data_IF_068232953205
#
_entry.id   IF_068232953205
#
_cell.length_a   1.000
_cell.length_b   1.000
_cell.length_c   1.000
_cell.angle_alpha   90.00
_cell.angle_beta   90.00
_cell.angle_gamma   90.00
#
_symmetry.space_group_name_H-M   'P 1'
#
loop_
_entity.id
_entity.type
_entity.pdbx_description
1 polymer ?
#
# COMPACT_ATOMS: atom_id res chain seq x y z
N UNK A 1 -39.63 22.16 15.28
CA UNK A 1 -38.43 21.71 15.00
C UNK A 1 -37.37 21.89 15.15
N UNK A 2 -36.21 21.43 15.51
CA UNK A 2 -34.48 22.07 15.66
C UNK A 2 -34.13 21.20 14.37
N UNK A 3 -33.65 22.40 13.23
CA UNK A 3 -32.99 21.88 12.19
C UNK A 3 -31.55 21.77 12.68
N UNK A 4 -30.78 20.74 11.62
CA UNK A 4 -29.34 20.80 12.14
C UNK A 4 -28.38 21.39 12.14
N UNK A 5 -28.25 22.83 11.35
CA UNK A 5 -27.80 23.99 11.93
C UNK A 5 -27.88 24.42 13.11
N UNK A 6 -28.83 24.23 13.85
CA UNK A 6 -29.44 24.76 15.21
C UNK A 6 -28.73 23.77 16.43
N UNK A 7 -28.19 22.83 15.69
CA UNK A 7 -27.35 21.57 16.80
C UNK A 7 -25.86 21.95 17.15
N UNK A 8 -25.70 21.70 18.40
CA UNK A 8 -24.33 21.98 18.95
C UNK A 8 -23.38 21.30 17.86
N UNK A 9 -21.89 21.70 17.67
CA UNK A 9 -21.41 20.09 17.22
C UNK A 9 -20.95 19.43 18.09
N UNK A 10 -20.67 18.33 17.66
CA UNK A 10 -20.28 17.10 18.85
C UNK A 10 -18.68 17.39 19.03
N UNK A 11 -18.34 17.65 19.68
CA UNK A 11 -16.56 17.59 20.36
C UNK A 11 -15.70 15.95 19.58
N UNK A 12 -16.14 14.97 19.70
CA UNK A 12 -16.23 13.63 19.25
C UNK A 12 -17.32 12.97 18.35
N UNK A 13 -17.23 11.78 17.49
CA UNK A 13 -18.09 11.04 17.34
C UNK A 13 -17.83 9.89 16.97
N UNK A 14 -18.34 8.81 18.15
CA UNK A 14 -18.01 7.35 18.19
C UNK A 14 -19.27 6.23 16.95
N UNK A 15 -18.40 5.09 17.20
CA UNK A 15 -19.20 4.16 16.24
C UNK A 15 -21.03 4.16 16.74
N UNK A 16 -21.40 4.29 17.89
CA UNK A 16 -22.70 3.86 18.81
C UNK A 16 -23.80 5.07 18.83
N UNK A 17 -23.00 6.74 18.12
CA UNK A 17 -23.84 7.42 17.94
C UNK A 17 -24.83 7.42 16.82
N UNK A 18 -26.13 8.11 17.11
CA UNK A 18 -26.97 7.84 16.02
C UNK A 18 -26.80 8.96 14.55
N UNK A 19 -27.31 8.95 13.59
CA UNK A 19 -27.70 9.68 12.94
C UNK A 19 -28.97 9.11 12.41
N UNK A 20 -29.75 10.19 12.15
CA UNK A 20 -30.59 10.50 11.37
C UNK A 20 -30.43 9.82 10.04
N UNK A 21 -31.71 9.01 9.69
CA UNK A 21 -31.75 8.30 8.19
C UNK A 21 -33.18 8.80 7.83
N UNK A 22 -33.79 9.31 6.62
CA UNK A 22 -35.25 9.54 6.20
C UNK A 22 -35.34 8.51 4.74
N UNK A 23 -36.28 7.95 5.35
CA UNK A 23 -36.47 6.70 4.18
C UNK A 23 -38.22 6.57 4.06
N UNK A 24 -38.54 6.68 2.87
CA UNK A 24 -40.04 6.79 2.45
C UNK A 24 -40.66 7.11 3.56
N UNK A 25 -40.26 8.44 3.94
CA UNK A 25 -41.14 9.25 4.86
C UNK A 25 -41.46 9.37 6.32
N UNK A 26 -40.44 8.12 6.79
CA UNK A 26 -39.99 7.38 8.09
C UNK A 26 -38.64 8.49 8.07
N UNK A 27 -38.57 8.82 9.48
CA UNK A 27 -37.05 9.42 10.11
C UNK A 27 -36.88 7.73 11.02
N UNK A 28 -35.51 7.18 10.65
CA UNK A 28 -34.79 6.11 11.27
C UNK A 28 -33.87 6.71 11.51
N UNK A 29 -33.43 5.63 13.31
CA UNK A 29 -32.02 6.36 13.48
C UNK A 29 -30.80 5.15 13.20
N UNK A 30 -29.74 5.56 12.96
CA UNK A 30 -28.44 3.73 12.11
C UNK A 30 -27.57 4.70 13.30
N UNK A 31 -26.73 3.97 13.17
CA UNK A 31 -25.41 4.10 14.26
C UNK A 31 -24.57 4.41 12.86
N UNK A 32 -23.39 5.44 13.28
CA UNK A 32 -22.30 5.66 13.03
C UNK A 32 -21.67 4.19 12.12
N UNK A 33 -21.29 3.33 12.94
CA UNK A 33 -21.01 2.18 12.71
C UNK A 33 -22.10 1.26 11.36
N UNK A 34 -23.27 1.15 11.51
CA UNK A 34 -24.38 1.17 10.82
C UNK A 34 -23.87 1.65 9.06
N UNK A 35 -24.12 2.88 9.18
CA UNK A 35 -23.70 3.63 8.02
C UNK A 35 -22.13 3.02 7.21
N UNK A 36 -21.22 3.22 8.28
CA UNK A 36 -19.84 3.18 7.90
C UNK A 36 -19.14 1.47 7.43
N UNK A 37 -20.39 0.48 8.07
CA UNK A 37 -19.57 -0.44 8.05
C UNK A 37 -19.05 -0.78 6.68
N UNK A 38 -19.58 -0.89 5.29
CA UNK A 38 -18.88 -0.89 4.04
C UNK A 38 -17.93 -0.04 3.55
N UNK A 39 -17.42 1.02 3.67
CA UNK A 39 -16.56 1.60 3.53
C UNK A 39 -15.45 1.44 3.85
N UNK A 40 -14.42 1.35 2.52
CA UNK A 40 -12.82 1.21 3.21
C UNK A 40 -12.41 2.42 3.66
N UNK A 41 -11.54 2.36 5.02
CA UNK A 41 -10.76 2.66 5.78
C UNK A 41 -9.60 3.95 4.95
N UNK A 42 -9.39 4.91 5.40
CA UNK A 42 -8.57 5.72 4.77
C UNK A 42 -7.40 4.72 4.69
N UNK A 43 -6.68 5.15 3.57
CA UNK A 43 -5.03 4.27 3.34
C UNK A 43 -3.96 5.66 3.18
N UNK A 44 -3.10 5.72 4.13
CA UNK A 44 -1.90 6.70 3.91
C UNK A 44 -0.66 5.71 3.55
N UNK A 45 -0.23 6.22 2.51
CA UNK A 45 0.93 5.93 1.93
C UNK A 45 1.97 7.15 2.00
N UNK A 46 3.13 6.11 2.24
CA UNK A 46 4.37 6.91 2.30
C UNK A 46 4.86 7.45 1.05
N UNK A 47 5.76 8.44 0.70
CA UNK A 47 6.47 8.50 -0.53
C UNK A 47 7.14 7.52 -0.72
N UNK A 48 7.38 6.56 -2.16
CA UNK A 48 7.86 5.43 -2.50
C UNK A 48 7.60 4.27 -1.92
N UNK A 49 6.56 4.62 -0.80
CA UNK A 49 5.53 2.92 -1.11
C UNK A 49 5.08 2.17 -1.71
N UNK A 50 4.71 0.94 -2.08
CA UNK A 50 3.61 0.63 -2.79
C UNK A 50 2.57 0.50 -2.00
N UNK A 51 1.35 0.26 -2.40
CA UNK A 51 0.00 -0.97 -2.26
C UNK A 51 -0.04 -2.36 -2.51
N UNK A 52 0.34 -3.18 -1.25
CA UNK A 52 0.11 -4.49 -1.68
C UNK A 52 -0.36 -5.01 -0.06
N UNK A 53 -0.06 -6.26 -0.16
CA UNK A 53 -0.67 -7.11 0.93
C UNK A 53 0.26 -8.40 1.38
N UNK A 54 0.83 -8.33 2.55
CA UNK A 54 1.90 -9.63 2.63
C UNK A 54 1.79 -10.53 3.36
N UNK A 55 0.97 -10.18 4.57
CA UNK A 55 -0.17 -10.64 4.92
C UNK A 55 -0.69 -12.23 5.04
N UNK A 56 -0.72 -12.97 6.06
CA UNK A 56 -1.52 -14.27 5.61
C UNK A 56 -3.25 -13.80 5.71
N UNK A 57 -4.19 -14.55 4.56
CA UNK A 57 -5.32 -14.57 4.94
C UNK A 57 -5.78 -13.58 4.01
N UNK A 58 -6.72 -13.02 3.99
CA UNK A 58 -7.73 -12.19 3.49
C UNK A 58 -7.95 -10.77 4.27
N UNK A 59 -7.51 -9.61 3.84
CA UNK A 59 -7.24 -8.24 4.31
C UNK A 59 -7.70 -6.86 4.07
N UNK A 60 -7.24 -6.11 4.28
CA UNK A 60 -7.22 -4.67 3.91
C UNK A 60 -5.61 -4.59 3.41
N UNK A 61 -5.85 -3.46 2.47
CA UNK A 61 -4.17 -3.04 1.49
C UNK A 61 -3.07 -2.99 2.72
N UNK A 62 -1.96 -3.13 2.62
CA UNK A 62 -1.02 -2.59 3.44
C UNK A 62 0.33 -1.53 2.93
N UNK A 63 0.51 -0.70 3.26
CA UNK A 63 1.86 -0.11 2.53
C UNK A 63 3.27 -1.69 2.56
N UNK A 64 3.67 -1.76 2.06
CA UNK A 64 4.82 -2.31 1.21
C UNK A 64 6.13 -1.42 0.92
N UNK A 65 7.40 -1.29 1.29
CA UNK A 65 8.32 -1.06 0.54
C UNK A 65 9.10 -1.90 -0.61
N UNK A 66 9.86 -1.08 -1.30
CA UNK A 66 10.53 -2.18 -2.17
C UNK A 66 11.77 -2.81 -1.01
N UNK A 67 12.18 -3.76 -1.66
CA UNK A 67 12.80 -4.75 -0.94
C UNK A 67 14.77 -4.16 -2.07
N UNK A 68 15.83 -4.53 -1.46
CA UNK A 68 17.25 -4.73 -2.16
C UNK A 68 17.07 -5.00 -3.14
N UNK A 69 17.57 -3.79 -4.33
CA UNK A 69 17.40 -4.06 -5.85
C UNK A 69 15.74 -3.52 -6.64
N UNK A 70 15.05 -2.74 -5.64
CA UNK A 70 14.06 -2.35 -6.11
C UNK A 70 13.94 -0.76 -5.71
N UNK A 71 13.67 -0.11 -6.84
CA UNK A 71 13.69 1.50 -6.19
C UNK A 71 11.87 1.79 -7.52
N UNK A 72 11.00 2.69 -6.34
CA UNK A 72 9.64 2.96 -6.67
C UNK A 72 10.20 4.08 -6.71
N UNK A 73 9.95 5.38 -8.09
CA UNK A 73 10.50 6.56 -8.84
C UNK A 73 9.05 7.00 -9.56
N UNK A 74 9.02 8.23 -9.58
CA UNK A 74 8.09 9.01 -10.93
C UNK A 74 6.65 7.92 -10.72
N UNK A 75 6.14 7.44 -10.33
CA UNK A 75 5.45 6.14 -10.61
C UNK A 75 5.70 4.85 -11.49
N UNK A 76 6.97 4.61 -10.87
CA UNK A 76 7.85 3.73 -11.83
C UNK A 76 8.50 2.33 -10.86
N UNK A 77 8.20 1.30 -10.88
CA UNK A 77 8.95 0.34 -9.82
C UNK A 77 10.16 -0.20 -11.08
N UNK A 78 10.72 0.06 -10.55
CA UNK A 78 12.29 -0.59 -11.65
C UNK A 78 13.05 -1.43 -10.63
N UNK A 79 13.98 -2.36 -11.38
CA UNK A 79 14.86 -3.47 -10.67
C UNK A 79 16.38 -2.42 -10.98
N UNK A 80 16.82 -1.93 -9.59
CA UNK A 80 18.51 -1.54 -9.59
C UNK A 80 19.38 -2.45 -9.52
N UNK A 81 19.19 -3.90 -9.37
CA UNK A 81 20.17 -4.53 -9.53
C UNK A 81 20.90 -4.92 -8.54
N UNK A 82 20.76 -4.13 -7.08
CA UNK A 82 21.57 -3.89 -6.14
C UNK A 82 21.77 -4.88 -5.19
N UNK A 83 20.82 -5.56 -5.39
CA UNK A 83 20.51 -7.40 -4.65
C UNK A 83 22.03 -8.23 -4.88
N UNK A 84 22.77 -8.43 -5.88
CA UNK A 84 24.09 -8.58 -5.75
C UNK A 84 24.91 -8.29 -5.41
N UNK A 85 24.84 -7.26 -4.42
CA UNK A 85 25.94 -6.79 -3.89
C UNK A 85 25.99 -7.99 -2.34
N UNK A 86 25.52 -8.56 -2.52
CA UNK A 86 25.50 -9.33 -1.46
C UNK A 86 26.34 -11.06 -1.69
N UNK A 87 26.28 -10.94 -2.92
CA UNK A 87 26.86 -11.91 -4.02
C UNK A 87 28.53 -12.53 -3.38
N UNK A 88 28.82 -13.58 -3.72
CA UNK A 88 30.07 -14.24 -3.08
C UNK A 88 31.34 -13.56 -4.17
N UNK A 89 32.18 -13.03 -4.21
CA UNK A 89 33.66 -12.79 -4.97
C UNK A 89 34.51 -14.00 -5.35
N UNK A 90 33.90 -14.10 -6.96
CA UNK A 90 34.65 -15.14 -6.92
C UNK A 90 36.21 -15.11 -7.68
N UNK A 91 37.27 -15.85 -6.76
CA UNK A 91 38.69 -15.65 -7.12
C UNK A 91 39.52 -15.82 -8.02
N UNK A 92 38.65 -16.87 -9.48
CA UNK A 92 38.98 -17.42 -10.02
C UNK A 92 37.85 -17.86 -10.86
N UNK A 93 38.01 -17.19 -12.45
CA UNK A 93 36.94 -17.73 -13.74
C UNK A 93 37.63 -18.94 -14.19
N UNK A 94 37.11 -19.99 -14.64
CA UNK A 94 37.24 -20.97 -15.67
C UNK A 94 36.61 -20.38 -16.97
N UNK A 95 37.38 -21.84 -17.81
CA UNK A 95 36.19 -21.51 -19.52
C UNK A 95 35.56 -21.92 -19.54
N UNK A 96 34.64 -22.76 -18.31
CA UNK A 96 32.58 -22.83 -17.84
C UNK A 96 32.18 -21.97 -17.85
N UNK A 97 32.75 -20.86 -17.28
CA UNK A 97 32.21 -19.82 -16.32
C UNK A 97 31.48 -18.79 -17.47
N UNK A 98 30.09 -18.23 -17.58
CA UNK A 98 29.44 -17.27 -17.57
C UNK A 98 29.48 -16.02 -17.05
N UNK A 99 29.75 -14.89 -17.74
CA UNK A 99 29.98 -13.69 -16.89
C UNK A 99 28.84 -13.41 -17.18
N UNK A 100 28.08 -12.25 -16.05
CA UNK A 100 27.09 -11.72 -16.41
C UNK A 100 27.24 -10.32 -15.66
N UNK A 101 27.13 -9.04 -16.63
CA UNK A 101 27.37 -8.14 -16.40
C UNK A 101 25.71 -7.45 -15.69
N UNK A 102 25.56 -6.67 -14.53
CA UNK A 102 24.40 -5.91 -14.04
C UNK A 102 24.76 -4.52 -14.64
N UNK A 103 23.89 -4.35 -15.34
CA UNK A 103 23.68 -2.83 -15.81
C UNK A 103 22.57 -1.79 -15.52
N UNK A 104 22.34 -1.33 -14.08
CA UNK A 104 21.43 -1.11 -13.64
C UNK A 104 20.11 -1.96 -13.45
N UNK A 105 20.51 -3.00 -13.12
CA UNK A 105 18.52 -3.62 -12.79
C UNK A 105 18.53 -4.52 -14.64
N UNK A 106 18.93 -4.09 -15.96
CA UNK A 106 19.23 -5.03 -16.76
C UNK A 106 20.31 -5.69 -17.18
N UNK A 107 20.54 -7.00 -16.61
CA UNK A 107 21.39 -8.16 -16.65
C UNK A 107 21.66 -8.62 -18.10
N UNK A 108 22.99 -8.43 -18.51
CA UNK A 108 23.53 -8.58 -20.08
C UNK A 108 24.47 -9.94 -20.05
N UNK A 109 25.17 -10.46 -20.87
CA UNK A 109 26.04 -11.59 -21.19
C UNK A 109 27.34 -10.63 -22.00
N UNK A 110 28.43 -11.41 -21.25
CA UNK A 110 29.51 -10.30 -21.78
C UNK A 110 29.86 -11.28 -23.69
N UNK A 111 30.15 -10.68 -24.60
CA UNK A 111 30.53 -11.26 -25.62
C UNK A 111 31.58 -12.04 -25.84
N UNK A 112 31.00 -13.65 -26.25
CA UNK A 112 32.25 -14.62 -25.79
C UNK A 112 33.47 -14.38 -27.35
#
# INVERSE_FOLDING_TARGET
>A
MTTIPQLPTAASVGPTDLLPLSQNGVLYAASVQQVTAGLQQEISLPTGGLLGRNSAGAGTPEAVAPGTGLALGGGTLSATGTDHLGFPVLGTLSTADEVVVNAQGAPGRLPV
#
